data_IF_375027097031
#
_entry.id   IF_375027097031
#
_cell.length_a   1.000
_cell.length_b   1.000
_cell.length_c   1.000
_cell.angle_alpha   90.00
_cell.angle_beta   90.00
_cell.angle_gamma   90.00
#
_symmetry.space_group_name_H-M   'P 1'
#
loop_
_entity.id
_entity.type
_entity.pdbx_description
1 polymer ?
#
# COMPACT_ATOMS: atom_id res chain seq x y z
N UNK A 1 17.32 -15.00 -12.08
CA UNK A 1 17.13 -14.63 -10.94
C UNK A 1 16.28 -13.86 -10.97
N UNK A 2 14.59 -13.71 -10.57
CA UNK A 2 13.54 -12.48 -10.94
C UNK A 2 13.93 -11.75 -10.19
N UNK A 3 14.06 -10.27 -10.52
CA UNK A 3 14.57 -8.93 -9.69
C UNK A 3 13.16 -7.99 -9.43
N UNK A 4 11.84 -8.60 -9.80
CA UNK A 4 10.82 -8.02 -9.82
C UNK A 4 10.23 -7.51 -8.71
N UNK A 5 9.90 -5.67 -8.42
CA UNK A 5 9.71 -5.60 -7.38
C UNK A 5 8.21 -5.18 -7.18
N UNK A 6 7.69 -5.24 -6.44
CA UNK A 6 6.30 -4.63 -6.01
C UNK A 6 6.20 -2.60 -5.63
N UNK A 7 5.62 -2.26 -6.43
CA UNK A 7 5.45 -0.67 -6.24
C UNK A 7 4.19 -0.37 -6.11
N UNK A 8 3.81 0.00 -5.11
CA UNK A 8 2.27 0.77 -4.34
C UNK A 8 2.95 2.41 -4.43
N UNK A 9 1.66 2.91 -5.50
CA UNK A 9 1.77 4.17 -5.70
C UNK A 9 0.96 4.69 -5.50
N UNK A 10 0.71 6.28 -4.93
CA UNK A 10 -0.18 7.30 -4.74
C UNK A 10 0.17 8.46 -5.68
N UNK A 11 -0.88 9.22 -5.98
CA UNK A 11 -0.81 10.25 -6.80
C UNK A 11 -1.74 11.48 -6.40
N UNK A 12 -1.51 12.84 -5.80
CA UNK A 12 -2.50 13.78 -5.70
C UNK A 12 -2.74 14.50 -7.17
N UNK A 13 -3.88 13.99 -7.59
CA UNK A 13 -4.31 15.13 -8.49
C UNK A 13 -3.57 16.66 -8.95
N UNK A 14 -3.70 16.95 -7.96
CA UNK A 14 -3.14 18.48 -8.24
C UNK A 14 -2.09 18.89 -7.75
N UNK A 15 -1.21 17.87 -7.38
CA UNK A 15 0.21 17.95 -6.03
C UNK A 15 0.16 19.03 -5.36
N UNK A 16 -0.63 19.48 -4.94
CA UNK A 16 -0.97 20.32 -3.71
C UNK A 16 -0.35 19.87 -2.44
N UNK A 17 0.09 18.67 -2.18
CA UNK A 17 0.69 18.30 -1.13
C UNK A 17 1.71 17.45 -1.76
N UNK A 18 2.91 17.69 -0.92
CA UNK A 18 4.15 17.67 -1.12
C UNK A 18 4.37 16.31 -0.56
N UNK A 19 3.73 14.85 -1.13
CA UNK A 19 4.08 13.87 -0.85
C UNK A 19 4.96 12.84 -0.82
N UNK A 20 6.05 13.18 -1.14
CA UNK A 20 7.59 12.49 -0.54
C UNK A 20 7.39 12.60 1.17
N UNK A 21 7.28 13.85 1.46
CA UNK A 21 6.85 14.52 2.85
C UNK A 21 5.98 13.61 3.86
N UNK A 22 4.73 13.50 3.21
CA UNK A 22 3.76 13.13 3.97
C UNK A 22 3.97 11.67 3.74
N UNK A 23 4.60 10.89 2.98
CA UNK A 23 4.51 9.52 2.90
C UNK A 23 5.75 9.13 3.48
N UNK A 24 6.63 10.36 3.88
CA UNK A 24 7.82 10.09 5.09
C UNK A 24 7.47 9.84 6.64
N UNK A 25 7.14 11.16 7.10
CA UNK A 25 6.11 11.42 8.21
C UNK A 25 5.21 10.35 8.50
N UNK A 26 4.36 9.49 7.84
CA UNK A 26 3.39 8.50 7.43
C UNK A 26 4.05 6.68 8.07
N UNK A 27 5.58 6.77 7.08
CA UNK A 27 6.41 6.10 7.39
C UNK A 27 7.20 5.86 8.54
N UNK A 28 7.45 6.44 8.79
CA UNK A 28 7.97 7.19 10.90
C UNK A 28 7.28 6.95 11.70
N UNK A 29 5.70 7.09 11.50
CA UNK A 29 4.96 7.12 12.12
C UNK A 29 4.62 5.43 12.12
N UNK A 30 4.50 4.74 11.37
CA UNK A 30 4.18 3.12 11.53
C UNK A 30 5.32 2.36 11.29
N UNK A 31 6.61 2.37 11.23
CA UNK A 31 7.59 1.68 11.28
C UNK A 31 7.87 0.69 12.49
N UNK A 32 7.44 1.60 13.80
CA UNK A 32 7.40 0.59 14.98
C UNK A 32 6.55 -0.06 14.92
N UNK A 33 5.52 0.01 14.32
CA UNK A 33 4.15 -0.80 14.61
C UNK A 33 4.96 -2.61 14.30
N UNK A 34 4.07 -3.32 15.04
CA UNK A 34 4.02 -4.76 15.06
C UNK A 34 3.44 -5.17 13.79
N UNK A 35 2.93 -6.05 13.51
CA UNK A 35 2.31 -6.92 12.26
C UNK A 35 1.04 -6.52 12.84
N UNK A 36 0.42 -7.13 13.80
CA UNK A 36 -0.61 -7.35 14.87
C UNK A 36 -1.44 -5.66 15.12
N UNK A 37 -0.65 -5.00 15.05
CA UNK A 37 -0.82 -3.56 15.10
C UNK A 37 -1.25 -2.83 13.47
N UNK A 38 -0.60 -3.04 12.90
CA UNK A 38 -0.65 -2.58 11.27
C UNK A 38 -1.73 -3.07 10.84
N UNK A 39 -2.01 -4.74 11.18
CA UNK A 39 -3.49 -5.16 11.15
C UNK A 39 -4.78 -4.57 11.42
N UNK A 40 -4.44 -4.28 12.64
CA UNK A 40 -5.88 -3.66 13.28
C UNK A 40 -6.12 -1.93 12.89
N UNK A 41 -4.80 -1.18 12.67
CA UNK A 41 -4.81 -0.23 12.04
C UNK A 41 -5.54 -0.50 10.47
N UNK A 42 -4.93 -1.31 9.35
CA UNK A 42 -5.77 -1.59 8.13
C UNK A 42 -7.12 -1.75 8.67
N UNK A 43 -7.77 -2.99 9.70
CA UNK A 43 -9.49 -2.70 9.81
C UNK A 43 -9.96 -1.20 9.94
N UNK A 44 -9.35 -0.87 11.02
CA UNK A 44 -10.02 0.44 11.57
C UNK A 44 -9.74 1.50 10.10
N UNK A 45 -8.96 1.66 9.37
CA UNK A 45 -9.32 2.45 7.85
C UNK A 45 -10.16 2.13 6.90
N UNK A 46 -10.51 0.43 6.70
CA UNK A 46 -11.47 -0.01 6.60
C UNK A 46 -12.65 0.38 6.22
N UNK A 47 -13.02 1.21 7.81
CA UNK A 47 -14.56 1.18 8.53
C UNK A 47 -14.38 2.73 8.42
N UNK A 48 -13.47 3.26 8.77
CA UNK A 48 -13.16 4.96 8.87
C UNK A 48 -13.61 5.71 7.31
N UNK A 49 -14.42 6.46 7.83
CA UNK A 49 -15.17 7.11 6.71
C UNK A 49 -13.91 8.72 6.48
N UNK A 50 -13.62 9.23 5.42
CA UNK A 50 -12.76 10.45 5.25
C UNK A 50 -13.07 11.27 4.37
N UNK A 51 -12.94 12.58 4.22
CA UNK A 51 -13.23 13.67 3.50
C UNK A 51 -12.30 13.07 1.69
N UNK A 52 -13.64 13.03 0.89
CA UNK A 52 -13.17 12.58 -0.55
C UNK A 52 -12.25 13.92 -0.85
N UNK A 53 -10.82 13.02 -1.50
CA UNK A 53 -9.56 13.71 -2.02
C UNK A 53 -9.53 12.82 -3.49
N UNK A 54 -9.22 14.12 -4.43
CA UNK A 54 -8.98 13.73 -5.64
C UNK A 54 -7.75 12.93 -5.74
N UNK A 55 -7.44 12.10 -6.24
CA UNK A 55 -6.31 10.74 -5.69
C UNK A 55 -6.32 9.33 -6.92
N UNK A 56 -5.31 8.89 -7.28
CA UNK A 56 -4.89 8.18 -8.16
C UNK A 56 -4.00 6.94 -7.56
N UNK A 57 -4.37 5.86 -7.42
CA UNK A 57 -3.74 4.78 -6.50
C UNK A 57 -3.27 4.09 -7.61
N UNK A 58 -1.95 3.16 -7.66
CA UNK A 58 -1.53 2.40 -8.53
C UNK A 58 -0.76 1.18 -7.85
N UNK A 59 -0.85 -0.05 -8.12
CA UNK A 59 -0.20 -1.10 -7.73
C UNK A 59 0.79 -1.77 -9.10
N UNK A 60 2.26 -1.80 -9.33
CA UNK A 60 2.97 -2.29 -9.99
C UNK A 60 3.86 -3.26 -9.78
N UNK A 61 4.18 -3.98 -10.69
CA UNK A 61 4.78 -5.05 -10.57
C UNK A 61 6.14 -4.85 -11.70
N UNK A 62 7.53 -4.58 -11.85
CA UNK A 62 8.35 -4.90 -12.14
C UNK A 62 9.61 -4.58 -12.15
N UNK A 63 10.72 -4.32 -13.17
CA UNK A 63 12.17 -4.20 -12.96
C UNK A 63 12.28 -2.67 -12.98
N UNK A 64 13.38 -2.07 -12.23
CA UNK A 64 13.47 -0.18 -12.03
C UNK A 64 12.33 0.40 -12.90
N UNK A 65 11.10 1.37 -12.21
CA UNK A 65 10.89 1.95 -12.36
C UNK A 65 11.53 3.35 -12.07
N UNK A 66 12.39 3.93 -13.02
CA UNK A 66 12.26 5.29 -12.73
C UNK A 66 11.33 5.89 -13.48
N UNK A 67 10.60 6.51 -12.67
CA UNK A 67 9.54 7.37 -13.11
C UNK A 67 9.62 8.55 -12.25
N UNK A 68 10.03 10.05 -12.46
CA UNK A 68 9.64 11.13 -11.37
C UNK A 68 8.52 11.88 -10.93
N UNK A 69 7.36 10.92 -11.22
CA UNK A 69 5.37 11.50 -11.50
C UNK A 69 5.05 10.35 -9.71
N UNK A 70 5.50 9.99 -9.02
CA UNK A 70 5.27 9.32 -7.94
C UNK A 70 5.54 9.90 -6.80
N UNK A 71 4.40 10.17 -5.69
CA UNK A 71 4.33 10.96 -4.37
C UNK A 71 4.80 9.92 -3.47
N UNK A 72 4.24 8.56 -3.86
CA UNK A 72 4.99 7.57 -3.03
C UNK A 72 5.46 6.13 -3.54
N UNK A 73 6.02 5.57 -3.31
CA UNK A 73 6.92 4.28 -3.87
C UNK A 73 7.57 3.27 -2.48
N UNK A 74 7.09 2.65 -2.39
CA UNK A 74 7.66 1.55 -1.72
C UNK A 74 8.22 0.30 -2.94
N UNK A 75 9.48 -0.12 -2.57
CA UNK A 75 10.31 -0.81 -3.57
C UNK A 75 10.37 -1.79 -2.46
N UNK A 76 10.52 -2.92 -2.99
CA UNK A 76 10.66 -4.14 -2.64
C UNK A 76 11.08 -5.57 -3.35
N UNK A 77 12.59 -5.73 -2.78
CA UNK A 77 13.34 -7.13 -3.78
C UNK A 77 13.42 -8.57 -3.21
N UNK A 78 12.14 -8.78 -2.41
CA UNK A 78 11.51 -9.87 -1.73
C UNK A 78 10.65 -9.42 -0.17
N UNK A 79 9.48 -9.66 -1.03
CA UNK A 79 8.07 -8.86 0.04
C UNK A 79 8.37 -9.28 1.41
N UNK A 80 9.03 -7.87 1.89
CA UNK A 80 9.18 -7.99 3.44
C UNK A 80 7.55 -7.81 3.68
N UNK A 81 6.92 -8.80 4.78
CA UNK A 81 5.24 -8.61 4.55
C UNK A 81 5.12 -7.32 5.78
N UNK A 82 5.41 -6.71 6.72
CA UNK A 82 5.37 -5.47 7.74
C UNK A 82 5.97 -4.11 7.05
N UNK A 83 7.34 -4.13 5.75
CA UNK A 83 6.64 -3.26 5.09
C UNK A 83 5.31 -3.07 4.07
N UNK A 84 5.01 -4.14 3.67
CA UNK A 84 4.12 -4.12 2.37
C UNK A 84 2.77 -3.93 3.54
N UNK A 85 2.53 -4.13 4.65
CA UNK A 85 1.34 -3.77 5.64
C UNK A 85 1.44 -2.26 6.34
N UNK A 86 2.76 -1.62 5.67
CA UNK A 86 3.00 -0.37 6.43
C UNK A 86 2.91 0.42 5.05
N UNK A 87 2.97 -0.08 3.66
CA UNK A 87 2.37 0.50 2.41
C UNK A 87 1.02 0.57 2.37
N UNK A 88 0.34 -0.47 2.79
CA UNK A 88 -1.07 -0.44 2.56
C UNK A 88 -2.01 0.37 3.52
N UNK A 89 -1.42 0.02 5.07
CA UNK A 89 -2.04 1.25 6.13
C UNK A 89 -2.07 2.87 5.05
N UNK A 90 -0.86 2.62 4.49
CA UNK A 90 -0.50 4.65 4.36
C UNK A 90 -1.45 4.80 2.99
N UNK A 91 -0.99 3.88 1.42
CA UNK A 91 -2.45 4.12 0.75
C UNK A 91 -3.93 4.06 1.65
N UNK A 92 -4.32 3.43 2.43
CA UNK A 92 -5.61 3.55 3.22
C UNK A 92 -6.01 4.80 3.78
N UNK A 93 -4.85 5.56 3.98
CA UNK A 93 -5.44 6.63 4.88
C UNK A 93 -5.14 8.33 3.76
N UNK A 94 -4.40 7.62 2.37
CA UNK A 94 -4.45 8.67 1.47
C UNK A 94 -5.22 8.33 0.42
N UNK A 95 -5.94 7.34 0.24
CA UNK A 95 -7.05 7.25 -0.45
C UNK A 95 -8.63 7.45 -0.29
N UNK A 96 -9.87 7.68 -1.22
CA UNK A 96 -10.83 7.90 -0.72
C UNK A 96 -11.65 6.48 0.09
N UNK A 97 -12.57 6.55 1.15
CA UNK A 97 -13.12 5.15 1.67
C UNK A 97 -13.72 4.25 0.42
N UNK A 98 -14.40 4.76 -0.33
CA UNK A 98 -14.93 3.52 -1.50
C UNK A 98 -13.62 2.84 -2.41
N UNK A 99 -12.74 3.43 -2.32
CA UNK A 99 -11.51 2.64 -3.18
C UNK A 99 -10.93 1.39 -2.31
N UNK A 100 -10.71 1.49 -0.84
CA UNK A 100 -10.03 0.45 -0.39
C UNK A 100 -10.28 -0.94 -0.46
N UNK A 101 -11.58 -1.33 -0.50
CA UNK A 101 -11.44 -2.80 -0.97
C UNK A 101 -11.23 -2.85 -2.30
N UNK A 102 -11.15 -2.30 -3.28
CA UNK A 102 -10.61 -2.56 -4.36
C UNK A 102 -9.01 -2.70 -4.30
N UNK A 103 -8.59 -1.49 -3.58
CA UNK A 103 -6.92 -1.85 -3.00
C UNK A 103 -6.28 -2.61 -2.76
N UNK A 104 -6.96 -3.39 -1.47
CA UNK A 104 -6.50 -4.64 -1.28
C UNK A 104 -6.73 -5.77 -1.94
N UNK A 105 -7.97 -6.10 -2.74
CA UNK A 105 -8.15 -7.30 -3.81
C UNK A 105 -7.00 -7.23 -4.98
N UNK A 106 -6.95 -5.59 -5.61
CA UNK A 106 -5.47 -5.80 -6.57
C UNK A 106 -4.29 -5.76 -5.80
N UNK A 107 -4.28 -5.76 -4.65
CA UNK A 107 -2.84 -6.19 -4.41
C UNK A 107 -2.76 -7.79 -3.85
N UNK A 108 -3.76 -8.31 -3.71
CA UNK A 108 -4.24 -9.97 -3.43
C UNK A 108 -3.75 -10.88 -4.86
N UNK A 109 -4.35 -9.68 -6.25
CA UNK A 109 -3.40 -10.40 -7.19
C UNK A 109 -2.34 -9.81 -7.55
N UNK A 110 -1.50 -9.09 -7.01
CA UNK A 110 -0.49 -8.83 -7.53
C UNK A 110 0.54 -9.94 -6.74
N UNK A 111 0.18 -9.75 -5.53
CA UNK A 111 1.07 -10.88 -4.38
C UNK A 111 1.29 -12.29 -5.11
N UNK A 112 -0.11 -12.84 -5.52
CA UNK A 112 -0.07 -13.77 -6.13
C UNK A 112 0.39 -13.98 -7.55
N UNK A 113 1.20 -12.96 -7.91
CA UNK A 113 1.88 -12.87 -9.16
C UNK A 113 3.67 -12.89 -9.00
N UNK A 114 3.44 -12.49 -8.12
CA UNK A 114 5.21 -11.66 -7.02
C UNK A 114 5.21 -13.44 -6.19
N UNK A 115 4.76 -13.43 -4.85
CA UNK A 115 5.23 -14.31 -3.97
C UNK A 115 3.92 -15.20 -3.35
N UNK A 116 3.87 -16.99 -3.55
CA UNK A 116 2.77 -17.13 -3.07
C UNK A 116 2.17 -16.94 -1.42
N UNK A 117 3.59 -17.38 -0.77
CA UNK A 117 3.45 -17.63 0.44
C UNK A 117 2.85 -16.26 1.21
N UNK A 118 3.97 -15.05 0.56
CA UNK A 118 2.85 -13.69 1.52
C UNK A 118 1.66 -13.46 0.80
N UNK A 119 1.23 -13.70 -0.76
CA UNK A 119 -0.20 -14.11 -0.73
C UNK A 119 -0.81 -14.72 0.17
N UNK A 120 -0.80 -15.69 0.28
CA UNK A 120 -1.42 -16.83 1.20
C UNK A 120 -1.82 -15.89 2.76
N UNK A 121 -0.91 -15.77 3.02
CA UNK A 121 -0.38 -15.01 4.66
C UNK A 121 -1.55 -13.36 4.94
N UNK A 122 -1.48 -12.66 3.21
CA UNK A 122 -1.77 -11.30 3.38
C UNK A 122 -3.55 -12.09 3.18
N UNK A 123 -3.84 -13.30 2.58
CA UNK A 123 -5.21 -13.49 1.86
C UNK A 123 -6.19 -13.46 3.32
N UNK A 124 -5.35 -14.49 4.06
CA UNK A 124 -5.84 -14.63 5.47
C UNK A 124 -5.92 -13.76 6.27
N UNK A 125 -5.07 -12.51 6.50
CA UNK A 125 -4.65 -11.94 7.78
C UNK A 125 -5.76 -10.43 7.10
N UNK A 126 -6.33 -10.85 5.95
CA UNK A 126 -6.34 -8.83 5.48
C UNK A 126 -8.12 -9.54 4.11
N UNK A 127 -7.50 -9.85 3.19
CA UNK A 127 -8.07 -9.68 1.55
C UNK A 127 -9.61 -11.07 2.08
N UNK A 128 -9.49 -11.61 2.62
CA UNK A 128 -10.58 -13.05 2.87
C UNK A 128 -11.60 -11.86 4.15
N UNK A 129 -11.46 -10.91 5.02
CA UNK A 129 -12.18 -10.70 5.72
C UNK A 129 -13.13 -9.13 4.88
N UNK A 130 -13.11 -9.14 4.18
CA UNK A 130 -13.73 -7.87 2.43
C UNK A 130 -14.53 -8.76 1.69
#
# INVERSE_FOLDING_TARGET
MNNRKLILIWEDIFMEQGGEEIVNILKNKYVNYSIEDLLKVAFLFLEKENENHPCRHRIVIGDYLDRDEYTVVYKSNQVNYHELLIGLVILMQLINFEQRPELIINLAYALREMDTEISHQFAKDIAEQI
#
